data_IF_449642127585
#
_entry.id   IF_449642127585
#
_cell.length_a   1.000
_cell.length_b   1.000
_cell.length_c   1.000
_cell.angle_alpha   90.00
_cell.angle_beta   90.00
_cell.angle_gamma   90.00
#
_symmetry.space_group_name_H-M   'P 1'
#
loop_
_entity.id
_entity.type
_entity.pdbx_description
1 polymer ?
#
# COMPACT_ATOMS: atom_id res chain seq x y z
N UNK A 1 5.78 -3.48 14.95
CA UNK A 1 4.67 -3.73 15.23
C UNK A 1 4.67 -5.13 16.07
N UNK A 2 5.16 -5.84 14.98
CA UNK A 2 4.92 -7.80 15.17
C UNK A 2 6.29 -7.74 16.16
N UNK A 3 7.57 -7.46 16.21
CA UNK A 3 9.19 -7.61 16.75
C UNK A 3 8.68 -7.78 18.78
N UNK A 4 8.34 -6.68 18.91
CA UNK A 4 8.33 -6.22 20.36
C UNK A 4 6.90 -6.84 21.01
N UNK A 5 5.91 -7.19 20.48
CA UNK A 5 5.05 -7.98 20.91
C UNK A 5 4.42 -9.43 20.89
N UNK A 6 5.47 -9.88 20.26
CA UNK A 6 5.09 -11.13 19.41
C UNK A 6 6.72 -11.95 19.83
N UNK A 7 7.97 -11.57 19.81
CA UNK A 7 9.38 -11.90 19.95
C UNK A 7 9.82 -12.51 18.33
N UNK A 8 8.97 -12.33 17.39
CA UNK A 8 9.41 -12.27 16.48
C UNK A 8 11.12 -12.28 15.73
N UNK A 9 11.38 -12.96 14.91
CA UNK A 9 12.27 -12.56 14.02
C UNK A 9 11.88 -11.53 12.63
N UNK A 10 13.13 -9.94 12.98
CA UNK A 10 12.29 -9.30 11.60
C UNK A 10 11.89 -9.85 10.51
N UNK A 11 12.30 -10.96 9.43
CA UNK A 11 12.31 -11.30 8.35
C UNK A 11 11.07 -12.15 8.43
N UNK A 12 10.29 -12.51 9.73
CA UNK A 12 9.45 -13.39 9.77
C UNK A 12 8.00 -12.53 9.78
N UNK A 13 8.63 -11.23 10.56
CA UNK A 13 7.92 -10.29 11.12
C UNK A 13 7.18 -9.62 9.62
N UNK A 14 7.92 -9.64 8.40
CA UNK A 14 7.69 -9.59 7.01
C UNK A 14 6.98 -9.97 6.49
N UNK A 15 7.00 -11.29 6.33
CA UNK A 15 6.62 -12.24 5.93
C UNK A 15 5.10 -12.52 6.24
N UNK A 16 4.86 -12.42 7.82
CA UNK A 16 3.67 -12.21 8.23
C UNK A 16 2.71 -11.02 7.73
N UNK A 17 3.00 -9.57 8.09
CA UNK A 17 2.45 -8.42 7.26
C UNK A 17 2.50 -8.47 5.71
N UNK A 18 2.94 -9.38 5.23
CA UNK A 18 2.81 -9.43 4.05
C UNK A 18 1.84 -10.21 3.39
N UNK A 19 1.45 -11.59 4.40
CA UNK A 19 0.13 -12.32 4.60
C UNK A 19 -0.69 -11.96 4.96
N UNK A 20 -0.84 -11.42 5.71
CA UNK A 20 -2.17 -10.67 6.67
C UNK A 20 -2.20 -9.26 5.78
N UNK A 21 -1.05 -8.48 4.70
CA UNK A 21 -2.07 -7.58 3.85
C UNK A 21 -2.13 -8.59 2.66
N UNK A 22 -2.08 -9.71 1.90
CA UNK A 22 -2.80 -10.02 0.62
C UNK A 22 -4.02 -10.55 1.34
N UNK A 23 -4.38 -11.18 2.60
CA UNK A 23 -5.56 -11.53 2.71
C UNK A 23 -6.94 -10.50 2.74
N UNK A 24 -6.15 -9.05 3.52
CA UNK A 24 -6.60 -8.07 3.72
C UNK A 24 -7.33 -7.05 2.41
N UNK A 25 -6.35 -7.44 1.18
CA UNK A 25 -6.51 -6.53 -0.03
C UNK A 25 -7.43 -7.34 -0.77
N UNK A 26 -7.02 -8.60 -1.28
CA UNK A 26 -8.10 -9.50 -1.81
C UNK A 26 -9.53 -9.30 -1.41
N UNK A 27 -10.07 -9.22 0.06
CA UNK A 27 -10.96 -9.16 0.40
C UNK A 27 -11.43 -8.03 0.31
N UNK A 28 -10.82 -7.04 0.34
CA UNK A 28 -11.30 -5.14 -0.20
C UNK A 28 -11.21 -5.29 -1.39
N UNK A 29 -10.41 -5.64 -2.67
CA UNK A 29 -10.47 -5.34 -3.68
C UNK A 29 -12.31 -6.41 -4.42
N UNK A 30 -12.35 -7.55 -3.72
CA UNK A 30 -13.68 -8.03 -4.05
C UNK A 30 -14.95 -7.75 -3.97
N UNK A 31 -14.70 -7.11 -2.50
CA UNK A 31 -15.81 -5.90 -2.61
C UNK A 31 -16.21 -4.46 -3.49
N UNK A 32 -14.89 -4.24 -3.42
CA UNK A 32 -14.82 -2.88 -3.91
C UNK A 32 -15.33 -3.03 -5.72
N UNK A 33 -14.44 -3.96 -6.13
CA UNK A 33 -14.62 -4.11 -7.17
C UNK A 33 -15.94 -4.20 -7.95
N UNK A 34 -17.02 -4.77 -7.38
CA UNK A 34 -18.36 -5.01 -8.00
C UNK A 34 -19.33 -3.24 -7.84
N UNK A 35 -18.16 -2.40 -7.43
CA UNK A 35 -18.69 -1.02 -7.60
C UNK A 35 -18.92 -0.51 -8.79
N UNK A 36 -18.22 -0.99 -9.52
CA UNK A 36 -17.76 -0.66 -11.21
C UNK A 36 -17.25 0.74 -11.13
N UNK A 37 -16.10 1.17 -10.08
CA UNK A 37 -15.54 2.30 -10.47
C UNK A 37 -13.94 2.57 -11.06
N UNK A 38 -13.59 1.14 -11.60
CA UNK A 38 -12.72 1.06 -12.18
C UNK A 38 -12.84 1.34 -14.15
N UNK A 39 -12.07 2.65 -14.49
CA UNK A 39 -12.18 2.85 -15.95
C UNK A 39 -10.99 2.24 -16.77
N UNK A 40 -10.98 2.16 -18.07
CA UNK A 40 -9.71 1.90 -18.81
C UNK A 40 -8.68 2.54 -18.58
N UNK A 41 -8.61 3.94 -18.52
CA UNK A 41 -7.26 4.79 -17.57
C UNK A 41 -6.89 4.15 -16.35
N UNK A 42 -7.85 4.40 -15.70
CA UNK A 42 -7.24 3.54 -14.32
C UNK A 42 -6.85 1.96 -14.06
N UNK A 43 -7.33 1.18 -14.96
CA UNK A 43 -6.89 -0.02 -15.17
C UNK A 43 -5.67 -0.10 -15.74
N UNK A 44 -5.92 0.94 -16.62
CA UNK A 44 -4.23 0.51 -17.52
C UNK A 44 -2.83 0.81 -16.61
N UNK A 45 -3.28 1.91 -16.20
CA UNK A 45 -2.18 2.25 -14.96
C UNK A 45 -2.03 1.43 -14.16
N UNK A 46 -2.74 1.17 -13.35
CA UNK A 46 -3.00 0.18 -11.97
C UNK A 46 -1.87 -1.32 -12.87
N UNK A 47 -2.20 -1.52 -13.95
CA UNK A 47 -2.03 -3.19 -14.78
C UNK A 47 -0.27 -2.73 -15.01
N UNK A 48 0.38 -1.73 -15.07
CA UNK A 48 1.49 -1.36 -15.89
C UNK A 48 2.60 -1.13 -14.48
N UNK A 49 1.61 -0.46 -13.38
CA UNK A 49 2.39 -0.71 -12.00
C UNK A 49 2.96 -1.85 -11.75
N UNK A 50 1.57 -3.04 -11.58
CA UNK A 50 1.37 -3.99 -11.10
C UNK A 50 2.72 -5.08 -11.63
N UNK A 51 2.88 -5.14 -13.39
CA UNK A 51 4.09 -5.73 -13.53
C UNK A 51 5.14 -5.42 -13.46
N UNK A 52 5.15 -4.09 -13.03
CA UNK A 52 6.79 -3.29 -12.36
C UNK A 52 6.69 -4.16 -10.74
N UNK A 53 5.71 -3.71 -10.13
CA UNK A 53 5.39 -3.74 -9.03
C UNK A 53 5.81 -5.27 -8.23
N UNK A 54 5.62 -6.03 -9.34
CA UNK A 54 6.05 -8.00 -9.02
C UNK A 54 7.37 -8.05 -9.06
N UNK A 55 8.03 -7.78 -10.10
CA UNK A 55 9.59 -7.47 -10.31
C UNK A 55 10.28 -6.96 -8.96
N UNK A 56 9.71 -5.54 -8.81
CA UNK A 56 9.89 -4.56 -7.72
C UNK A 56 10.13 -5.66 -6.48
N UNK A 57 8.97 -6.03 -5.48
CA UNK A 57 8.83 -6.94 -4.43
C UNK A 57 9.38 -8.25 -4.37
N UNK A 58 9.59 -9.08 -5.91
CA UNK A 58 10.34 -10.02 -5.36
C UNK A 58 11.95 -9.53 -5.52
N UNK A 59 12.34 -8.46 -5.98
CA UNK A 59 14.10 -7.94 -5.83
C UNK A 59 13.91 -7.04 -4.25
N UNK A 60 13.21 -6.44 -4.04
CA UNK A 60 12.87 -6.33 -2.37
C UNK A 60 13.34 -7.19 -1.36
N UNK A 61 12.55 -8.00 -1.45
CA UNK A 61 12.32 -9.38 -0.58
C UNK A 61 13.91 -10.01 -0.75
N UNK A 62 14.28 -10.28 -2.32
CA UNK A 62 15.79 -10.91 -1.72
C UNK A 62 16.53 -9.68 -1.59
N UNK A 63 16.50 -8.64 -1.60
CA UNK A 63 17.44 -7.50 -1.33
C UNK A 63 17.62 -7.22 0.33
N UNK A 64 16.33 -7.90 0.95
CA UNK A 64 15.91 -7.11 2.54
C UNK A 64 17.30 -7.42 3.58
N UNK A 65 17.41 -8.11 3.46
CA UNK A 65 18.99 -8.28 4.08
C UNK A 65 20.40 -6.88 4.03
N UNK A 66 20.04 -6.57 2.52
CA UNK A 66 21.21 -5.83 2.05
C UNK A 66 20.63 -4.11 2.42
N UNK A 67 19.26 -4.26 2.10
CA UNK A 67 18.79 -2.81 2.07
C UNK A 67 18.66 -2.09 3.49
N UNK A 68 19.34 -1.00 3.37
CA UNK A 68 19.11 -1.00 5.06
C UNK A 68 17.41 -0.39 5.83
N UNK A 69 17.20 -0.77 6.87
CA UNK A 69 15.66 -0.01 6.93
C UNK A 69 15.81 1.53 7.76
N UNK A 70 16.16 1.48 8.17
CA UNK A 70 16.51 2.84 8.77
C UNK A 70 16.54 3.89 7.81
N UNK A 71 16.97 4.21 7.17
CA UNK A 71 16.62 5.04 5.93
C UNK A 71 15.16 5.08 5.05
N UNK A 72 14.66 3.71 4.81
CA UNK A 72 14.12 3.61 4.35
C UNK A 72 12.56 4.13 5.11
N UNK A 73 12.99 3.88 6.02
CA UNK A 73 11.49 3.82 6.80
C UNK A 73 12.05 5.41 7.68
N UNK A 74 12.89 6.10 7.32
CA UNK A 74 12.72 7.81 7.42
C UNK A 74 12.26 7.65 6.43
N UNK A 75 12.41 7.72 5.34
CA UNK A 75 11.78 8.17 3.67
C UNK A 75 10.35 8.02 4.08
N UNK A 76 9.73 6.97 4.19
CA UNK A 76 8.39 6.29 4.35
C UNK A 76 8.16 7.47 5.34
N UNK A 77 8.31 7.66 6.47
CA UNK A 77 7.91 8.94 7.51
C UNK A 77 7.81 10.33 6.83
N UNK A 78 8.41 10.59 6.38
CA UNK A 78 8.79 11.92 5.53
C UNK A 78 7.59 12.17 5.00
N UNK A 79 7.56 10.89 3.48
CA UNK A 79 6.74 10.98 2.67
C UNK A 79 5.26 10.91 3.41
N UNK A 80 5.05 9.81 4.13
CA UNK A 80 3.66 9.71 4.78
C UNK A 80 3.21 10.93 5.45
N UNK A 81 3.57 11.59 6.56
CA UNK A 81 3.61 12.92 6.58
C UNK A 81 3.07 14.16 5.99
N UNK A 82 4.24 14.19 5.10
CA UNK A 82 3.87 15.02 3.68
C UNK A 82 2.52 14.99 2.91
N UNK A 83 2.51 13.91 2.90
CA UNK A 83 1.40 13.75 1.59
C UNK A 83 -0.26 13.20 2.70
N UNK A 84 -0.17 12.61 4.12
CA UNK A 84 -1.06 12.55 4.95
C UNK A 84 -1.78 13.99 5.25
N UNK A 85 -0.41 14.97 5.62
CA UNK A 85 -1.07 16.39 5.73
C UNK A 85 -1.74 17.16 4.15
N UNK A 86 -1.09 16.61 3.17
CA UNK A 86 -1.47 17.32 2.32
C UNK A 86 -2.87 16.64 2.11
N UNK A 87 -3.47 15.39 2.08
CA UNK A 87 -4.72 15.13 1.87
C UNK A 87 -5.35 15.20 2.76
N UNK A 88 -5.06 15.18 3.97
CA UNK A 88 -6.28 15.17 4.87
C UNK A 88 -6.74 17.33 5.11
N UNK A 89 -5.98 18.32 4.66
CA UNK A 89 -5.92 19.53 4.59
C UNK A 89 -6.39 20.07 3.59
N UNK A 90 -6.42 18.94 2.38
CA UNK A 90 -7.17 19.99 0.94
C UNK A 90 -8.63 19.80 0.88
N UNK A 91 -9.14 19.64 1.48
CA UNK A 91 -10.84 19.87 1.80
C UNK A 91 -10.93 20.63 2.71
N UNK A 92 -10.12 21.40 3.55
CA UNK A 92 -10.21 23.01 3.92
C UNK A 92 -9.60 23.98 3.04
N UNK A 93 -8.95 23.21 2.20
CA UNK A 93 -8.01 24.27 1.47
C UNK A 93 -8.81 24.60 0.14
N UNK A 94 -9.45 25.52 -0.55
CA UNK A 94 -9.85 25.73 -1.58
C UNK A 94 -9.35 25.47 -2.88
N UNK A 95 -7.94 25.77 -2.95
CA UNK A 95 -7.01 25.00 -4.30
C UNK A 95 -6.74 23.54 -4.55
N UNK A 96 -7.11 22.74 -5.34
CA UNK A 96 -6.79 21.39 -5.60
C UNK A 96 -5.13 21.58 -5.53
N UNK A 97 -4.66 20.85 -4.97
CA UNK A 97 -3.30 20.47 -4.86
C UNK A 97 -2.64 19.33 -5.76
N UNK A 98 -3.54 19.63 -6.95
CA UNK A 98 -3.27 18.76 -8.23
C UNK A 98 -1.95 19.36 -8.58
N UNK A 99 -0.79 18.11 -8.68
CA UNK A 99 -0.17 18.26 -9.49
C UNK A 99 -0.62 17.80 -11.03
N UNK A 100 -1.17 18.14 -11.85
CA UNK A 100 -2.27 18.22 -13.14
C UNK A 100 -1.29 18.38 -14.60
N UNK A 101 -0.26 17.02 -14.26
CA UNK A 101 0.72 16.79 -15.22
C UNK A 101 -0.50 16.42 -16.45
N UNK A 102 -0.04 16.84 -17.82
CA UNK A 102 -0.96 16.50 -19.04
C UNK A 102 0.15 15.71 -19.82
N UNK A 103 0.48 14.45 -19.34
CA UNK A 103 1.09 13.38 -19.79
C UNK A 103 0.82 12.87 -20.91
N UNK A 104 1.36 12.51 -21.74
CA UNK A 104 1.30 11.75 -23.20
C UNK A 104 1.71 9.99 -22.18
N UNK A 105 0.48 9.12 -23.51
CA UNK A 105 0.04 7.60 -23.04
C UNK A 105 1.60 7.29 -22.65
N UNK A 106 2.66 7.39 -23.05
CA UNK A 106 3.88 6.70 -22.50
C UNK A 106 4.28 7.22 -21.80
N UNK A 107 4.63 8.50 -21.48
CA UNK A 107 5.16 8.93 -20.41
C UNK A 107 4.18 8.94 -18.90
N UNK A 108 2.88 8.61 -19.15
CA UNK A 108 2.02 8.32 -18.16
C UNK A 108 2.44 7.10 -18.08
N UNK A 109 2.64 5.51 -19.25
CA UNK A 109 3.19 4.28 -18.69
C UNK A 109 4.83 4.14 -18.10
N UNK A 110 5.59 5.31 -18.43
CA UNK A 110 6.77 4.84 -17.97
C UNK A 110 6.47 5.44 -16.17
N UNK A 111 5.71 6.36 -16.06
CA UNK A 111 5.81 6.81 -14.98
C UNK A 111 5.11 5.79 -13.96
N UNK A 112 4.22 5.16 -14.65
CA UNK A 112 3.84 4.19 -14.13
C UNK A 112 4.55 2.76 -13.24
N UNK A 113 5.26 2.81 -14.49
CA UNK A 113 6.14 1.58 -14.43
C UNK A 113 7.17 1.77 -13.53
N UNK A 114 7.57 3.15 -13.54
CA UNK A 114 8.49 3.47 -12.08
C UNK A 114 8.00 3.27 -10.76
N UNK A 115 7.37 4.14 -10.40
CA UNK A 115 6.60 4.30 -9.23
C UNK A 115 6.46 2.74 -8.74
N UNK A 116 5.87 2.20 -9.83
CA UNK A 116 5.14 0.39 -9.55
C UNK A 116 6.30 -0.20 -9.27
N UNK A 117 7.59 0.00 -9.71
CA UNK A 117 9.22 -0.72 -9.67
C UNK A 117 9.32 -0.23 -8.10
N UNK A 118 9.33 0.89 -7.65
CA UNK A 118 9.83 1.35 -6.66
C UNK A 118 9.10 1.06 -5.55
N UNK A 119 7.35 1.39 -5.31
CA UNK A 119 6.66 1.07 -4.77
C UNK A 119 6.76 -0.73 -4.21
N UNK A 120 6.67 -1.46 -5.14
CA UNK A 120 7.74 -2.89 -5.28
C UNK A 120 8.43 -3.08 -4.25
N UNK A 121 10.08 -2.82 -4.16
CA UNK A 121 11.03 -2.82 -3.93
C UNK A 121 11.09 -2.43 -2.34
N UNK A 122 10.27 -1.34 -2.08
CA UNK A 122 9.84 -0.98 -0.67
C UNK A 122 8.77 -1.60 0.06
N UNK A 123 7.84 -2.29 -0.59
CA UNK A 123 6.77 -3.27 0.01
C UNK A 123 7.69 -4.45 0.26
N UNK A 124 8.26 -5.32 -0.85
CA UNK A 124 8.97 -6.55 -0.42
C UNK A 124 9.69 -6.26 0.52
N UNK A 125 10.87 -5.30 0.50
CA UNK A 125 11.62 -5.25 1.32
C UNK A 125 11.52 -4.54 2.91
N UNK A 126 10.41 -3.65 3.04
CA UNK A 126 9.76 -3.72 4.68
C UNK A 126 8.32 -4.41 4.88
N UNK A 127 8.11 -5.10 3.77
CA UNK A 127 6.85 -6.18 4.71
C UNK A 127 5.30 -4.89 4.52
N UNK A 128 5.56 -3.82 3.81
CA UNK A 128 3.73 -3.09 4.31
C UNK A 128 3.35 -3.19 2.41
N UNK A 129 2.56 -2.88 2.56
CA UNK A 129 0.99 -3.33 1.47
C UNK A 129 1.13 -2.67 0.60
N UNK A 130 1.46 -0.97 0.42
CA UNK A 130 2.00 -0.04 -0.18
C UNK A 130 1.48 0.50 -0.67
N UNK A 131 -0.38 0.76 -0.18
CA UNK A 131 -0.89 1.30 -0.73
C UNK A 131 -1.22 2.96 0.02
N UNK A 132 -0.72 3.03 0.74
CA UNK A 132 0.03 4.06 1.55
C UNK A 132 1.18 4.94 0.74
N UNK A 133 1.67 4.37 -0.21
CA UNK A 133 2.11 4.88 -1.15
C UNK A 133 1.15 5.04 -2.45
N UNK A 134 1.08 4.24 -2.93
CA UNK A 134 0.21 4.12 -3.95
C UNK A 134 -0.92 4.89 -4.25
N UNK A 135 -2.00 4.93 -3.30
CA UNK A 135 -3.19 5.41 -3.54
C UNK A 135 -2.59 7.13 -3.49
N UNK A 136 -1.94 7.88 -2.68
CA UNK A 136 -1.31 9.55 -2.94
C UNK A 136 -0.83 9.24 -4.68
N UNK A 137 0.05 8.52 -4.79
CA UNK A 137 0.73 8.32 -6.13
C UNK A 137 -0.56 8.44 -7.19
N UNK A 138 -1.33 7.70 -7.29
CA UNK A 138 -2.42 7.27 -7.99
C UNK A 138 -3.50 8.77 -8.13
N UNK A 139 -3.76 9.48 -6.72
CA UNK A 139 -4.10 10.51 -6.94
C UNK A 139 -3.59 11.70 -7.73
N UNK A 140 -2.54 11.93 -6.86
CA UNK A 140 -1.50 13.41 -7.30
C UNK A 140 -0.69 13.43 -8.43
N UNK A 141 -0.22 12.33 -9.16
CA UNK A 141 0.14 11.77 -10.47
C UNK A 141 -0.29 11.66 -11.49
N UNK A 142 -1.64 10.68 -11.07
CA UNK A 142 -2.85 10.62 -12.36
C UNK A 142 -3.48 10.66 -12.88
N UNK A 143 -4.05 11.47 -11.04
CA UNK A 143 -5.36 12.53 -11.10
C UNK A 143 -6.61 11.71 -11.14
N UNK A 144 -6.47 10.49 -10.40
CA UNK A 144 -7.64 9.56 -10.11
C UNK A 144 -8.47 9.94 -8.59
N UNK A 145 -9.06 10.10 -8.36
CA UNK A 145 -10.32 10.06 -7.60
C UNK A 145 -10.02 9.61 -6.44
N UNK A 146 -10.06 9.67 -4.96
CA UNK A 146 -9.78 9.24 -3.84
C UNK A 146 -10.47 6.98 -4.27
N UNK A 147 -11.48 7.33 -4.58
CA UNK A 147 -12.09 5.82 -4.49
C UNK A 147 -11.48 5.34 -5.75
N UNK A 148 -11.38 5.68 -7.18
CA UNK A 148 -11.24 4.43 -7.76
C UNK A 148 -9.65 4.59 -7.52
N UNK A 149 -8.65 5.37 -6.91
CA UNK A 149 -7.11 5.65 -6.40
C UNK A 149 -6.96 4.57 -5.53
N UNK A 150 -8.01 4.23 -4.39
CA UNK A 150 -8.15 3.48 -3.77
C UNK A 150 -8.28 1.80 -3.89
N UNK A 151 -9.22 1.49 -5.29
CA UNK A 151 -9.21 0.49 -5.87
C UNK A 151 -8.50 -0.06 -6.71
N UNK A 152 -7.97 0.74 -7.75
CA UNK A 152 -6.70 0.29 -8.39
C UNK A 152 -5.99 0.22 -7.90
N UNK A 153 -5.45 0.90 -6.55
CA UNK A 153 -4.65 0.45 -5.65
C UNK A 153 -4.70 -1.20 -4.67
N UNK A 154 -5.58 -1.65 -4.53
CA UNK A 154 -5.52 -3.16 -4.62
C UNK A 154 -5.93 -3.86 -5.33
N UNK A 155 -5.62 -3.48 -6.78
CA UNK A 155 -5.63 -4.18 -7.97
C UNK A 155 -3.76 -4.95 -8.03
N UNK A 156 -3.09 -3.17 -7.97
CA UNK A 156 -1.87 -3.24 -7.83
C UNK A 156 -1.19 -3.99 -6.69
N UNK A 157 -1.47 -3.90 -5.31
CA UNK A 157 -1.42 -5.18 -4.12
C UNK A 157 -1.35 -5.96 -4.37
N UNK A 158 -2.88 -6.76 -4.71
CA UNK A 158 -2.48 -8.35 -5.06
C UNK A 158 -1.52 -9.15 -5.26
N UNK A 159 -0.79 -8.67 -6.57
CA UNK A 159 -0.10 -9.93 -7.45
C UNK A 159 1.37 -9.29 -6.50
N UNK A 160 1.48 -7.69 -6.24
CA UNK A 160 2.54 -7.16 -5.64
C UNK A 160 3.04 -8.11 -4.49
N UNK A 161 1.96 -8.12 -3.57
CA UNK A 161 2.25 -8.52 -1.91
C UNK A 161 2.27 -10.26 -2.35
N UNK A 162 1.18 -10.60 -3.27
CA UNK A 162 1.97 -11.84 -3.35
C UNK A 162 2.96 -12.12 -3.70
N UNK A 163 3.53 -12.09 -4.70
CA UNK A 163 5.09 -12.06 -5.07
C UNK A 163 6.14 -11.80 -3.66
N UNK A 164 6.12 -10.47 -3.21
CA UNK A 164 7.17 -10.20 -2.04
C UNK A 164 6.65 -11.63 -0.76
N UNK A 165 5.43 -11.66 -0.32
CA UNK A 165 5.51 -13.01 0.56
C UNK A 165 5.49 -14.11 0.01
N UNK A 166 5.28 -14.71 -1.17
CA UNK A 166 5.65 -16.16 -1.80
C UNK A 166 7.49 -16.31 -1.66
N UNK A 167 8.04 -15.14 -2.17
CA UNK A 167 9.04 -14.74 -1.49
C UNK A 167 9.98 -15.15 -0.43
N UNK A 168 9.37 -14.53 0.66
CA UNK A 168 9.68 -14.61 1.42
C UNK A 168 9.81 -16.47 2.42
N UNK A 169 8.28 -16.04 2.32
CA UNK A 169 7.74 -17.85 2.72
C UNK A 169 9.06 -18.85 1.60
N UNK A 170 9.61 -19.17 0.24
CA UNK A 170 10.45 -19.97 -0.22
C UNK A 170 11.59 -19.61 0.41
N UNK A 171 12.20 -18.48 1.42
CA UNK A 171 13.22 -18.05 1.65
C UNK A 171 13.46 -18.69 3.49
N UNK A 172 12.31 -19.34 3.56
CA UNK A 172 12.29 -20.29 4.78
C UNK A 172 11.64 -19.11 6.06
N UNK A 173 11.19 -17.89 5.66
CA UNK A 173 10.76 -16.77 6.76
C UNK A 173 9.26 -17.20 7.58
N UNK A 174 9.11 -18.00 7.30
CA UNK A 174 7.32 -18.32 7.04
C UNK A 174 7.26 -19.60 8.16
N UNK A 175 7.46 -19.91 9.45
CA UNK A 175 7.21 -20.87 10.15
C UNK A 175 5.51 -20.97 10.98
N UNK A 176 5.64 -22.24 11.75
CA UNK A 176 4.19 -22.49 12.07
C UNK A 176 3.59 -21.11 13.04
N UNK A 177 4.30 -21.02 13.87
CA UNK A 177 4.68 -19.35 15.15
C UNK A 177 3.92 -18.45 14.27
N UNK A 178 4.33 -17.89 13.33
CA UNK A 178 4.21 -16.79 12.34
C UNK A 178 2.93 -17.24 11.55
N UNK A 179 2.47 -18.19 11.16
CA UNK A 179 1.42 -18.53 10.31
C UNK A 179 0.58 -18.26 11.58
N UNK A 180 0.41 -18.70 12.39
CA UNK A 180 -0.41 -18.29 13.35
C UNK A 180 -1.06 -16.72 13.67
N UNK A 181 0.43 -16.50 14.41
CA UNK A 181 0.46 -15.29 14.36
C UNK A 181 -0.61 -14.19 13.27
N UNK A 182 -0.29 -14.18 11.73
CA UNK A 182 -0.76 -13.87 10.63
C UNK A 182 -1.99 -14.09 10.37
N UNK A 183 -2.61 -15.04 10.76
CA UNK A 183 -3.97 -16.39 11.16
C UNK A 183 -4.85 -14.94 11.72
N UNK A 184 -4.40 -14.67 13.05
CA UNK A 184 -4.85 -13.81 13.93
C UNK A 184 -5.37 -12.97 13.57
N UNK A 185 -4.18 -12.15 13.27
CA UNK A 185 -3.94 -10.76 12.87
C UNK A 185 -4.50 -10.15 11.44
N UNK A 186 -4.79 -11.33 10.38
CA UNK A 186 -5.51 -11.58 9.27
C UNK A 186 -6.89 -11.72 9.47
N UNK A 187 -7.74 -12.46 10.42
CA UNK A 187 -8.92 -12.54 10.92
C UNK A 187 -9.84 -10.62 10.94
N UNK A 188 -8.70 -10.50 11.86
CA UNK A 188 -9.00 -8.52 12.44
C UNK A 188 -9.03 -7.63 11.21
N UNK A 189 -7.97 -7.62 10.41
CA UNK A 189 -7.78 -6.85 9.91
C UNK A 189 -8.67 -7.49 8.53
N UNK A 190 -9.15 -8.51 8.24
CA UNK A 190 -10.45 -8.79 7.03
C UNK A 190 -11.52 -8.00 7.06
N UNK A 191 -12.04 -8.31 8.73
CA UNK A 191 -13.20 -7.58 9.40
C UNK A 191 -13.25 -6.65 9.36
N UNK A 192 -12.08 -5.77 9.55
CA UNK A 192 -11.85 -4.22 9.34
C UNK A 192 -11.60 -3.55 7.96
N UNK A 193 -11.32 -4.66 7.27
CA UNK A 193 -11.10 -4.44 5.39
C UNK A 193 -13.25 -4.31 4.66
N UNK A 194 -13.43 -5.34 5.66
CA UNK A 194 -14.82 -5.64 5.26
C UNK A 194 -15.46 -4.60 5.24
N UNK A 195 -15.57 -3.76 6.29
CA UNK A 195 -16.72 -2.95 7.16
C UNK A 195 -16.09 -1.55 6.23
N UNK A 196 -14.83 -1.75 6.04
CA UNK A 196 -14.10 0.11 5.18
C UNK A 196 -14.49 0.14 4.09
N UNK A 197 -14.04 -1.37 3.39
CA UNK A 197 -14.73 -1.08 2.04
C UNK A 197 -16.45 -1.33 1.91
N UNK A 198 -17.44 -1.62 2.59
CA UNK A 198 -18.38 -1.31 2.43
C UNK A 198 -18.82 -0.34 2.65
N UNK A 199 -18.45 1.14 3.19
CA UNK A 199 -19.17 2.00 3.66
C UNK A 199 -18.23 3.17 2.46
N UNK A 200 -16.83 2.88 2.50
CA UNK A 200 -16.42 3.65 1.53
C UNK A 200 -17.14 3.99 0.26
N UNK A 201 -18.05 3.42 -0.51
CA UNK A 201 -18.65 4.14 -1.37
C UNK A 201 -19.84 5.36 -0.94
N UNK A 202 -19.95 5.12 0.19
CA UNK A 202 -21.08 5.67 0.56
C UNK A 202 -20.29 7.04 1.45
N UNK A 203 -19.34 7.52 1.69
CA UNK A 203 -18.74 8.07 2.56
C UNK A 203 -18.64 9.17 1.52
N UNK A 204 -18.67 10.86 1.95
CA UNK A 204 -18.38 11.69 0.82
C UNK A 204 -16.70 11.61 1.10
N UNK A 205 -15.96 12.19 -0.51
CA UNK A 205 -14.71 12.40 -0.74
C UNK A 205 -13.75 13.01 0.43
N UNK A 206 -14.61 14.22 0.92
CA UNK A 206 -13.47 15.01 1.55
C UNK A 206 -13.83 14.77 2.94
N UNK A 207 -14.66 13.72 3.63
CA UNK A 207 -14.08 12.77 4.91
C UNK A 207 -13.25 11.40 4.53
N UNK A 208 -13.01 11.09 3.36
CA UNK A 208 -12.31 9.63 3.03
C UNK A 208 -10.60 10.26 2.87
N UNK A 209 -10.90 11.58 2.41
CA UNK A 209 -9.52 12.53 2.47
C UNK A 209 -9.08 12.84 3.88
N UNK A 210 -9.74 13.47 4.93
CA UNK A 210 -9.55 13.87 6.28
C UNK A 210 -9.09 12.13 6.80
N UNK A 211 -9.87 11.23 6.66
CA UNK A 211 -9.51 9.81 7.24
C UNK A 211 -8.15 9.39 6.87
N UNK A 212 -7.96 9.49 5.36
CA UNK A 212 -6.66 8.83 5.00
C UNK A 212 -5.45 9.77 5.39
N UNK A 213 -5.60 10.97 5.40
CA UNK A 213 -4.64 11.57 5.86
C UNK A 213 -4.40 11.83 7.88
N UNK A 214 -5.48 11.42 8.26
CA UNK A 214 -5.06 11.44 9.21
C UNK A 214 -4.31 9.31 9.76
N UNK A 215 -4.78 8.99 9.15
CA UNK A 215 -4.44 7.46 9.02
C UNK A 215 -2.66 7.24 8.31
N UNK A 216 -2.90 8.14 7.45
CA UNK A 216 -1.11 8.14 7.17
C UNK A 216 -0.38 9.54 8.28
N UNK A 217 -1.08 10.02 9.03
CA UNK A 217 -0.06 10.56 10.20
C UNK A 217 0.29 9.74 11.05
N UNK A 218 -0.69 9.12 11.36
CA UNK A 218 -0.76 8.11 12.72
C UNK A 218 0.22 6.97 12.48
N UNK A 219 -0.05 6.16 11.33
CA UNK A 219 0.87 5.14 10.53
C UNK A 219 2.51 5.98 11.11
N UNK A 220 2.52 7.16 10.40
CA UNK A 220 4.04 7.90 10.90
C UNK A 220 4.71 7.84 12.23
N UNK A 221 3.67 8.56 12.95
CA UNK A 221 4.03 8.65 14.37
C UNK A 221 4.21 7.20 14.94
N UNK A 222 3.11 6.69 14.60
CA UNK A 222 3.51 4.94 15.18
C UNK A 222 5.31 4.59 14.46
N UNK A 223 5.53 4.69 13.62
CA UNK A 223 6.88 4.16 12.84
C UNK A 223 7.86 4.92 13.58
N UNK A 224 7.81 6.00 14.27
CA UNK A 224 8.67 7.04 14.17
C UNK A 224 9.33 6.46 15.75
N UNK A 225 8.34 6.38 16.91
CA UNK A 225 8.29 5.93 18.21
C UNK A 225 8.54 4.25 18.46
N UNK A 226 8.02 3.39 17.55
CA UNK A 226 8.35 1.88 17.50
C UNK A 226 10.28 2.15 17.88
N UNK A 227 11.19 1.70 19.18
CA UNK A 227 12.58 1.80 18.19
C UNK A 227 13.20 0.31 17.24
#
# INVERSE_FOLDING_TARGET
MLLHVVGLPIVAAIAVNLLVGLLTVVVSFMRRFQLGLLNGHSVNIALTMSATSIIGAYLGALLTDRIPEKPLKRLLAVFLVVVGLKIGLEPFIETPLTLAFTLGFVEEALLAALIGLAIGVISGALGVAGGEFRIPALIYVFGLDIVAAGTASLLVSIPTVASGFLKHHNMGHMNREAALIAAVMGAGSVIGALIGASYAGFVEKDVLKVLLGVTLVLATVRMVTEP
#
